data_IF_386443782868
#
_entry.id   IF_386443782868
#
_cell.length_a   1.000
_cell.length_b   1.000
_cell.length_c   1.000
_cell.angle_alpha   90.00
_cell.angle_beta   90.00
_cell.angle_gamma   90.00
#
_symmetry.space_group_name_H-M   'P 1'
#
loop_
_entity.id
_entity.type
_entity.pdbx_description
1 polymer ?
#
# COMPACT_ATOMS: atom_id res chain seq x y z
N UNK A 1 1.22 -5.35 -16.97
CA UNK A 1 2.45 -4.51 -15.88
C UNK A 1 1.46 -3.32 -15.83
N UNK A 2 1.38 -2.97 -14.06
CA UNK A 2 0.24 -1.36 -14.19
C UNK A 2 1.00 -0.07 -15.06
N UNK A 3 0.18 0.57 -16.14
CA UNK A 3 0.85 1.45 -16.32
C UNK A 3 0.99 2.78 -15.39
N UNK A 4 1.95 2.89 -15.02
CA UNK A 4 2.46 4.17 -13.31
C UNK A 4 1.65 5.22 -13.77
N UNK A 5 2.23 5.95 -15.42
CA UNK A 5 1.57 7.13 -15.58
C UNK A 5 0.02 7.34 -16.18
N UNK A 6 -0.53 6.26 -16.79
CA UNK A 6 -1.82 6.60 -16.34
C UNK A 6 -2.85 6.13 -14.46
N UNK A 7 -2.30 5.00 -14.48
CA UNK A 7 -2.79 4.85 -12.98
C UNK A 7 -2.33 6.26 -11.82
N UNK A 8 -1.33 6.97 -11.99
CA UNK A 8 -0.73 7.79 -11.07
C UNK A 8 -1.82 9.52 -11.71
N UNK A 9 -2.03 9.31 -12.55
CA UNK A 9 -3.15 10.36 -13.29
C UNK A 9 -3.92 10.47 -13.02
N UNK A 10 -4.58 8.97 -13.01
CA UNK A 10 -5.96 8.90 -12.72
C UNK A 10 -6.42 8.96 -10.96
N UNK A 11 -5.46 8.94 -10.15
CA UNK A 11 -5.52 8.81 -8.48
C UNK A 11 -5.55 10.52 -8.61
N UNK A 12 -4.49 10.84 -8.98
CA UNK A 12 -4.54 12.04 -8.70
C UNK A 12 -6.30 13.10 -9.28
N UNK A 13 -6.60 13.00 -10.53
CA UNK A 13 -7.55 13.26 -10.12
C UNK A 13 -8.72 13.47 -9.65
N UNK A 14 -8.75 11.93 -9.02
CA UNK A 14 -9.48 11.45 -8.58
C UNK A 14 -9.92 12.00 -6.95
N UNK A 15 -8.66 12.45 -6.62
CA UNK A 15 -7.99 13.47 -5.05
C UNK A 15 -8.48 14.92 -5.42
N UNK A 16 -8.24 15.18 -6.81
CA UNK A 16 -8.26 16.66 -7.39
C UNK A 16 -9.57 17.21 -7.07
N UNK A 17 -10.78 16.11 -7.81
CA UNK A 17 -12.34 16.53 -7.94
C UNK A 17 -12.84 16.36 -6.96
N UNK A 18 -12.24 15.87 -5.39
CA UNK A 18 -12.87 15.72 -4.59
C UNK A 18 -13.50 14.60 -4.33
N UNK A 19 -13.60 13.78 -5.40
CA UNK A 19 -14.43 12.17 -4.96
C UNK A 19 -13.95 11.27 -4.08
N UNK A 20 -12.21 11.38 -3.64
CA UNK A 20 -11.92 10.63 -2.42
C UNK A 20 -10.97 11.75 -1.85
N UNK A 21 -10.68 11.46 -0.70
CA UNK A 21 -9.79 12.17 0.51
C UNK A 21 -7.86 11.98 0.09
N UNK A 22 -8.18 10.91 0.28
CA UNK A 22 -6.39 10.08 0.01
C UNK A 22 -6.79 8.66 -0.70
N UNK A 23 -5.67 7.97 -0.85
CA UNK A 23 -5.19 7.25 -1.64
C UNK A 23 -3.58 6.49 -1.71
N UNK A 24 -3.96 5.18 -1.27
CA UNK A 24 -3.02 3.81 -1.15
C UNK A 24 -2.81 2.80 -1.95
N UNK A 25 -1.86 1.98 -1.65
CA UNK A 25 -1.82 0.84 -2.17
C UNK A 25 -2.53 -0.36 -1.54
N UNK A 26 -2.09 -1.79 -2.02
CA UNK A 26 -2.37 -3.03 -1.21
C UNK A 26 -1.08 -3.67 -2.06
N UNK A 27 -0.77 -4.58 -1.23
CA UNK A 27 0.34 -5.87 -1.70
C UNK A 27 1.44 -5.32 -2.54
N UNK A 28 2.11 -4.15 -2.18
CA UNK A 28 2.51 -3.46 -3.41
C UNK A 28 4.56 -3.58 -2.90
N UNK A 29 5.12 -3.83 -3.65
CA UNK A 29 6.62 -3.79 -2.75
C UNK A 29 7.31 -2.34 -3.33
N UNK A 30 8.30 -2.37 -2.55
CA UNK A 30 9.14 -0.74 -2.52
C UNK A 30 9.50 0.15 -3.28
N UNK A 31 10.02 -0.73 -4.30
CA UNK A 31 10.36 -0.34 -5.93
C UNK A 31 9.00 0.20 -6.92
N UNK A 32 8.02 -0.60 -6.30
CA UNK A 32 6.75 -0.51 -7.13
C UNK A 32 5.84 0.88 -6.81
N UNK A 33 5.59 1.54 -5.07
CA UNK A 33 5.36 2.10 -4.55
C UNK A 33 6.40 3.37 -4.91
N UNK A 34 7.50 3.20 -4.89
CA UNK A 34 8.30 4.53 -5.18
C UNK A 34 7.93 4.74 -6.76
N UNK A 35 7.67 3.80 -8.01
CA UNK A 35 7.64 3.97 -9.52
C UNK A 35 5.95 4.85 -9.31
N UNK A 36 5.05 4.33 -8.92
CA UNK A 36 3.72 5.10 -8.70
C UNK A 36 3.92 6.35 -7.81
N UNK A 37 4.34 6.32 -6.94
CA UNK A 37 4.47 7.87 -6.60
C UNK A 37 5.25 8.98 -7.00
N UNK A 38 6.34 8.22 -7.53
CA UNK A 38 6.99 9.45 -8.94
C UNK A 38 6.11 9.82 -10.05
N UNK A 39 4.93 9.19 -10.31
CA UNK A 39 4.00 9.76 -11.10
C UNK A 39 2.87 10.54 -10.53
N UNK A 40 2.51 11.00 -9.00
CA UNK A 40 1.56 11.08 -8.64
C UNK A 40 2.14 12.53 -8.15
N UNK A 41 1.47 13.72 -7.56
CA UNK A 41 1.23 14.85 -6.84
C UNK A 41 0.96 14.54 -5.63
N UNK A 42 -0.02 13.37 -5.26
CA UNK A 42 -1.09 13.41 -4.09
C UNK A 42 0.16 12.02 -3.29
N UNK A 43 0.24 12.33 -1.97
CA UNK A 43 1.13 10.98 -1.06
C UNK A 43 0.20 9.88 -1.51
N UNK A 44 0.52 8.72 -2.28
CA UNK A 44 -0.13 7.22 -0.97
C UNK A 44 0.52 7.45 0.43
N UNK A 45 -0.66 6.89 1.01
CA UNK A 45 -0.65 7.26 2.58
C UNK A 45 -0.72 5.82 3.40
N UNK A 46 -0.82 4.98 2.86
CA UNK A 46 -0.09 3.38 3.15
C UNK A 46 -0.34 2.61 2.12
N UNK A 47 0.04 1.32 2.60
CA UNK A 47 -0.17 0.15 1.83
C UNK A 47 -0.49 -0.89 2.99
N UNK A 48 -1.59 -1.72 2.18
CA UNK A 48 -2.28 -2.69 2.80
C UNK A 48 -1.48 -3.70 2.15
N UNK A 49 -0.94 -4.75 3.64
CA UNK A 49 -0.38 -5.68 3.20
C UNK A 49 -1.11 -6.98 4.09
N UNK A 50 -0.89 -7.89 3.67
CA UNK A 50 -0.98 -9.08 4.34
C UNK A 50 -0.12 -9.34 5.52
N UNK A 51 -0.67 -9.53 6.62
CA UNK A 51 0.05 -9.94 7.82
C UNK A 51 -0.44 -10.33 9.28
N UNK A 52 -0.40 -11.52 9.35
CA UNK A 52 -0.94 -11.88 10.43
C UNK A 52 0.19 -12.63 11.33
N UNK A 53 -0.36 -13.88 12.14
CA UNK A 53 0.56 -14.98 12.96
C UNK A 53 0.78 -16.03 12.38
N UNK A 54 -0.18 -16.08 11.08
CA UNK A 54 -0.13 -17.62 9.80
C UNK A 54 0.89 -16.90 9.05
N UNK A 55 0.59 -15.71 8.20
CA UNK A 55 1.30 -14.30 7.19
C UNK A 55 2.23 -13.79 7.85
N UNK A 56 3.79 -14.26 8.04
CA UNK A 56 4.86 -13.29 8.78
C UNK A 56 5.94 -12.73 7.76
N UNK A 57 5.97 -13.24 6.33
CA UNK A 57 6.34 -12.72 5.49
C UNK A 57 6.73 -11.13 5.26
N UNK A 58 5.45 -10.30 5.69
CA UNK A 58 5.91 -8.52 5.77
C UNK A 58 6.98 -8.22 7.06
N UNK A 59 7.40 -9.17 7.93
CA UNK A 59 8.58 -9.05 8.82
C UNK A 59 9.74 -9.26 8.78
N UNK A 60 9.70 -9.57 7.52
CA UNK A 60 11.61 -10.27 6.71
C UNK A 60 11.72 -10.09 5.52
N UNK A 61 11.09 -9.37 4.61
CA UNK A 61 10.75 -9.01 3.31
C UNK A 61 11.17 -7.42 2.96
N UNK A 62 11.39 -7.12 3.90
CA UNK A 62 11.77 -5.53 3.86
C UNK A 62 10.84 -4.69 3.57
N UNK A 63 9.04 -4.68 3.78
CA UNK A 63 8.11 -4.29 3.47
C UNK A 63 7.39 -3.38 4.45
N UNK A 64 7.96 -3.81 5.55
CA UNK A 64 7.41 -3.04 7.04
C UNK A 64 8.74 -2.18 7.63
N UNK A 65 9.82 -2.82 6.60
CA UNK A 65 11.47 -1.66 7.50
C UNK A 65 10.94 -0.80 6.15
N UNK A 66 10.43 -0.81 4.76
CA UNK A 66 10.41 0.59 3.88
C UNK A 66 9.33 1.30 4.30
N UNK A 67 8.21 0.98 5.12
CA UNK A 67 6.83 1.68 5.33
C UNK A 67 7.23 2.42 6.57
N UNK A 68 8.06 2.04 7.46
CA UNK A 68 8.45 2.82 8.66
C UNK A 68 9.59 3.75 8.03
N UNK A 69 10.90 3.53 7.56
CA UNK A 69 11.31 4.36 6.79
C UNK A 69 10.87 6.11 6.43
N UNK A 70 9.77 5.13 5.77
CA UNK A 70 9.21 6.69 5.23
C UNK A 70 7.62 7.12 5.89
N UNK A 71 7.85 6.89 7.21
CA UNK A 71 6.68 7.08 7.68
C UNK A 71 5.39 7.17 7.05
N UNK A 72 5.06 5.90 6.68
CA UNK A 72 3.50 5.23 6.42
C UNK A 72 3.20 4.35 7.05
N UNK A 73 1.83 4.46 7.66
CA UNK A 73 1.52 3.61 8.53
C UNK A 73 0.55 2.35 7.21
N UNK A 74 1.08 1.09 7.77
CA UNK A 74 0.75 -0.04 7.00
C UNK A 74 -0.72 -0.23 7.39
N UNK A 75 -1.46 -0.75 6.78
CA UNK A 75 -3.11 -1.87 6.87
C UNK A 75 -2.84 -2.87 6.65
N UNK A 76 -3.55 -3.22 8.33
CA UNK A 76 -3.14 -5.00 8.15
C UNK A 76 -3.76 -5.88 7.43
N UNK A 77 -3.75 -6.31 6.39
CA UNK A 77 -4.75 -7.78 5.41
C UNK A 77 -4.70 -8.85 6.32
N UNK A 78 -5.93 -9.48 6.47
CA UNK A 78 -6.44 -10.61 6.92
C UNK A 78 -5.71 -10.63 8.23
N UNK A 79 -5.66 -10.05 9.20
CA UNK A 79 -4.83 -9.92 10.56
C UNK A 79 -5.81 -11.11 11.30
N UNK A 80 -6.46 -12.04 11.17
CA UNK A 80 -6.80 -13.64 11.50
C UNK A 80 -6.69 -14.59 10.36
N UNK A 81 -5.47 -14.28 9.57
CA UNK A 81 -5.56 -15.40 8.45
C UNK A 81 -7.13 -16.07 7.84
N UNK A 82 -7.82 -15.03 7.29
CA UNK A 82 -8.95 -15.25 6.90
C UNK A 82 -9.90 -15.54 7.87
N UNK A 83 -9.58 -16.06 8.97
CA UNK A 83 -10.45 -16.76 9.85
C UNK A 83 -9.48 -17.97 11.04
N UNK A 84 -8.50 -18.69 10.01
CA UNK A 84 -7.62 -19.52 10.04
C UNK A 84 -6.71 -19.48 11.86
N UNK A 85 -7.06 -18.77 12.26
CA UNK A 85 -6.49 -18.68 13.96
C UNK A 85 -7.75 -18.39 14.97
N UNK A 86 -8.99 -18.28 14.63
CA UNK A 86 -9.84 -18.41 15.49
C UNK A 86 -10.97 -19.45 15.77
N UNK A 87 -10.76 -20.45 14.39
CA UNK A 87 -11.48 -21.34 14.00
C UNK A 87 -11.02 -23.29 14.24
#
# INVERSE_FOLDING_TARGET
MLNADETGGALDQLVNSGKVKVVGVSNVRPWDIELHQSRMSHKLVTDQIEISLAENTALINGDLVYLQQHSVAPMAGSPLAGESLIN
#
